data_IF_194426294259
#
_entry.id   IF_194426294259
#
_cell.length_a   1.000
_cell.length_b   1.000
_cell.length_c   1.000
_cell.angle_alpha   90.00
_cell.angle_beta   90.00
_cell.angle_gamma   90.00
#
_symmetry.space_group_name_H-M   'P 1'
#
loop_
_entity.id
_entity.type
_entity.pdbx_description
1 polymer ?
#
# COMPACT_ATOMS: atom_id res chain seq x y z
N UNK A 1 -12.44 4.70 -9.27
CA UNK A 1 -12.39 5.90 -8.41
C UNK A 1 -12.92 5.70 -7.24
N UNK A 2 -14.21 5.02 -7.49
CA UNK A 2 -15.77 5.30 -6.89
C UNK A 2 -15.31 4.00 -5.64
N UNK A 3 -14.41 3.35 -5.36
CA UNK A 3 -14.22 2.81 -4.10
C UNK A 3 -13.48 3.62 -3.00
N UNK A 4 -12.85 4.85 -3.64
CA UNK A 4 -12.80 5.89 -2.69
C UNK A 4 -12.93 6.60 -2.26
N UNK A 5 -13.54 6.57 -0.83
CA UNK A 5 -14.57 7.48 -0.06
C UNK A 5 -14.72 9.12 -0.25
N UNK A 6 -13.37 9.21 0.21
CA UNK A 6 -13.00 10.62 0.48
C UNK A 6 -12.15 11.00 -0.82
N UNK A 7 -11.83 12.48 -1.80
CA UNK A 7 -10.79 12.87 -2.60
C UNK A 7 -10.73 12.08 -3.87
N UNK A 8 -11.16 11.09 -4.17
CA UNK A 8 -10.98 10.32 -5.31
C UNK A 8 -10.75 10.66 -6.21
N UNK A 9 -11.51 12.16 -6.56
CA UNK A 9 -11.44 12.85 -7.95
C UNK A 9 -9.87 13.60 -7.97
N UNK A 10 -8.91 13.52 -6.69
CA UNK A 10 -7.83 14.21 -6.10
C UNK A 10 -6.58 13.33 -7.22
N UNK A 11 -7.18 11.53 -7.67
CA UNK A 11 -6.31 10.96 -8.28
C UNK A 11 -6.21 10.73 -9.39
N UNK A 12 -7.50 11.51 -10.74
CA UNK A 12 -7.71 11.73 -11.71
C UNK A 12 -6.59 11.68 -12.60
N UNK A 13 -5.76 12.71 -11.80
CA UNK A 13 -4.27 13.08 -13.18
C UNK A 13 -3.60 12.23 -13.12
N UNK A 14 -3.70 11.48 -11.80
CA UNK A 14 -2.23 10.55 -11.78
C UNK A 14 -2.81 8.93 -12.86
N UNK A 15 -4.32 8.30 -12.24
CA UNK A 15 -4.55 7.26 -12.83
C UNK A 15 -4.68 7.59 -14.67
N UNK A 16 -5.01 8.77 -15.04
CA UNK A 16 -4.90 9.40 -16.30
C UNK A 16 -3.70 9.28 -17.39
N UNK A 17 -2.26 9.12 -16.52
CA UNK A 17 -1.54 9.09 -16.89
C UNK A 17 -0.68 7.59 -16.49
N UNK A 18 -0.68 6.87 -15.51
CA UNK A 18 -0.71 5.87 -15.43
C UNK A 18 -1.58 4.84 -14.67
N UNK A 19 -2.24 4.04 -15.36
CA UNK A 19 -3.64 3.15 -15.08
C UNK A 19 -3.27 1.35 -14.59
N UNK A 20 -4.28 0.55 -14.05
CA UNK A 20 -4.04 -0.42 -13.74
C UNK A 20 -3.55 -0.92 -14.35
N UNK A 21 -4.34 -1.11 -16.00
CA UNK A 21 -3.75 -1.61 -17.40
C UNK A 21 -2.28 -1.33 -17.42
N UNK A 22 -2.00 0.19 -17.68
CA UNK A 22 -0.34 0.27 -17.96
C UNK A 22 0.67 -0.01 -16.48
N UNK A 23 0.12 -0.64 -15.45
CA UNK A 23 0.44 -0.94 -14.20
C UNK A 23 0.26 -2.48 -14.83
N UNK A 24 0.10 -3.13 -15.00
CA UNK A 24 -0.03 -4.71 -15.52
C UNK A 24 0.88 -4.63 -16.91
N UNK A 25 0.62 -3.96 -17.76
CA UNK A 25 1.69 -3.81 -18.95
C UNK A 25 3.17 -3.82 -19.12
N UNK A 26 3.37 -2.38 -17.61
CA UNK A 26 4.81 -2.25 -17.23
C UNK A 26 5.72 -3.91 -16.53
N UNK A 27 4.88 -4.42 -15.57
CA UNK A 27 5.16 -5.76 -14.82
C UNK A 27 5.16 -6.58 -16.09
N UNK A 28 4.99 -7.32 -17.08
CA UNK A 28 4.91 -7.95 -18.27
C UNK A 28 5.56 -7.96 -19.02
N UNK A 29 6.09 -6.48 -19.18
CA UNK A 29 7.27 -5.80 -20.16
C UNK A 29 9.00 -6.13 -19.10
N UNK A 30 8.47 -6.39 -17.85
CA UNK A 30 9.85 -6.67 -17.01
C UNK A 30 9.87 -8.16 -17.37
N UNK A 31 9.31 -9.40 -18.04
CA UNK A 31 9.05 -10.24 -17.49
C UNK A 31 8.21 -11.29 -16.34
N UNK A 32 7.28 -10.79 -15.70
CA UNK A 32 6.40 -10.75 -14.75
C UNK A 32 5.52 -11.25 -15.30
N UNK A 33 4.54 -12.72 -16.11
CA UNK A 33 3.40 -12.67 -16.53
C UNK A 33 2.64 -12.48 -15.34
N UNK A 34 1.32 -12.07 -15.64
CA UNK A 34 0.12 -11.96 -14.62
C UNK A 34 -1.22 -12.84 -15.08
N UNK A 35 -1.39 -13.16 -13.73
CA UNK A 35 -3.08 -13.10 -13.82
C UNK A 35 -4.10 -12.90 -13.12
N UNK A 36 -5.22 -12.41 -13.78
CA UNK A 36 -6.58 -11.62 -13.17
C UNK A 36 -7.27 -13.13 -12.09
N UNK A 37 -7.26 -12.55 -10.57
CA UNK A 37 -8.59 -13.70 -10.02
C UNK A 37 -9.45 -12.79 -10.16
N UNK A 38 -10.67 -13.40 -9.29
CA UNK A 38 -11.36 -12.82 -8.67
C UNK A 38 -11.69 -11.40 -8.25
N UNK A 39 -12.58 -10.58 -7.84
CA UNK A 39 -12.48 -9.38 -7.47
C UNK A 39 -11.59 -8.24 -8.08
N UNK A 40 -10.80 -8.53 -9.62
CA UNK A 40 -10.04 -7.64 -10.12
C UNK A 40 -8.88 -7.70 -9.35
N UNK A 41 -8.55 -9.02 -8.96
CA UNK A 41 -7.00 -8.76 -8.19
C UNK A 41 -5.88 -9.21 -9.30
N UNK A 42 -4.81 -8.87 -9.56
CA UNK A 42 -3.68 -9.01 -10.04
C UNK A 42 -2.78 -9.82 -9.16
N UNK A 43 -2.22 -10.92 -9.64
CA UNK A 43 -1.18 -11.59 -8.79
C UNK A 43 -0.05 -11.77 -10.29
N UNK A 44 1.28 -12.35 -9.67
CA UNK A 44 1.81 -13.03 -11.14
C UNK A 44 1.65 -14.31 -10.89
N UNK A 45 2.02 -14.98 -11.77
CA UNK A 45 1.18 -16.02 -12.54
C UNK A 45 1.92 -17.97 -11.31
N UNK A 46 3.18 -17.27 -11.32
CA UNK A 46 3.91 -18.16 -10.49
C UNK A 46 3.53 -18.16 -8.79
N UNK A 47 2.07 -17.39 -8.29
CA UNK A 47 1.92 -16.40 -6.88
C UNK A 47 2.99 -16.31 -5.60
N UNK A 48 4.38 -15.78 -6.62
CA UNK A 48 5.44 -15.35 -5.85
C UNK A 48 5.72 -13.96 -6.17
N UNK A 49 6.08 -12.95 -4.41
CA UNK A 49 5.55 -11.97 -4.08
C UNK A 49 7.06 -11.15 -4.88
N UNK A 50 8.18 -12.36 -4.86
CA UNK A 50 9.38 -12.25 -5.22
C UNK A 50 9.98 -11.97 -6.32
N UNK A 51 9.12 -12.56 -7.40
CA UNK A 51 9.03 -12.47 -9.12
C UNK A 51 8.74 -11.17 -9.19
N UNK A 52 8.10 -10.32 -8.58
CA UNK A 52 7.55 -8.79 -8.92
C UNK A 52 9.14 -7.94 -8.51
N UNK A 53 9.22 -8.57 -7.15
CA UNK A 53 10.41 -7.64 -6.11
C UNK A 53 11.91 -7.69 -7.32
N UNK A 54 12.29 -9.24 -7.39
CA UNK A 54 12.85 -9.35 -8.53
C UNK A 54 13.55 -8.53 -9.78
N UNK A 55 11.93 -8.42 -10.28
CA UNK A 55 11.90 -7.58 -11.87
C UNK A 55 12.49 -6.29 -11.34
N UNK A 56 11.73 -6.05 -10.76
CA UNK A 56 12.09 -4.07 -10.26
C UNK A 56 13.10 -4.14 -9.96
N UNK A 57 13.99 -4.93 -9.31
CA UNK A 57 15.69 -4.78 -9.09
C UNK A 57 16.22 -4.79 -10.48
N UNK A 58 16.05 -5.72 -11.20
CA UNK A 58 16.97 -5.86 -12.50
C UNK A 58 16.79 -4.63 -13.26
N UNK A 59 15.15 -4.03 -13.61
CA UNK A 59 14.92 -3.08 -13.83
C UNK A 59 15.82 -1.46 -13.32
N UNK A 60 16.00 -1.45 -11.82
CA UNK A 60 16.79 -1.04 -11.61
C UNK A 60 18.62 -0.81 -11.49
N UNK A 61 19.04 -1.91 -11.77
CA UNK A 61 20.11 -2.31 -11.93
C UNK A 61 20.60 -1.66 -13.52
N UNK A 62 19.75 -2.27 -14.89
CA UNK A 62 19.86 -2.01 -16.04
C UNK A 62 19.48 -0.25 -16.20
N UNK A 63 18.94 0.30 -14.88
CA UNK A 63 19.31 1.68 -15.40
C UNK A 63 20.07 2.47 -14.34
N UNK A 64 20.96 1.43 -13.80
CA UNK A 64 22.08 2.05 -13.11
C UNK A 64 21.57 2.71 -11.84
N UNK A 65 20.23 2.33 -11.13
CA UNK A 65 20.23 3.28 -10.01
C UNK A 65 21.01 2.37 -8.88
N UNK A 66 21.36 3.57 -8.01
CA UNK A 66 22.22 3.24 -6.70
C UNK A 66 21.23 3.18 -5.83
N UNK A 67 20.90 1.92 -5.09
CA UNK A 67 20.28 1.41 -3.96
C UNK A 67 21.27 1.50 -3.34
N UNK A 68 21.15 2.20 -1.85
CA UNK A 68 22.03 3.01 -0.31
C UNK A 68 20.72 1.69 0.19
N UNK A 69 21.08 0.74 1.47
CA UNK A 69 20.80 0.50 2.42
C UNK A 69 21.03 1.61 3.31
N UNK A 70 19.72 2.26 3.71
CA UNK A 70 20.28 3.10 5.19
C UNK A 70 18.95 3.37 5.20
N UNK A 71 18.51 3.88 6.65
CA UNK A 71 17.28 4.70 7.43
C UNK A 71 17.03 5.80 6.98
N UNK A 72 16.65 6.40 5.85
CA UNK A 72 16.33 7.72 6.07
C UNK A 72 15.98 8.63 7.45
N UNK A 73 16.43 9.74 8.17
CA UNK A 73 15.64 10.33 9.53
C UNK A 73 15.48 11.41 8.55
N UNK A 74 15.69 12.31 8.08
CA UNK A 74 15.27 13.65 7.82
C UNK A 74 15.22 13.97 6.11
N UNK A 75 14.59 15.15 5.48
CA UNK A 75 14.73 15.94 4.85
C UNK A 75 15.99 17.00 4.88
N UNK A 76 17.03 16.80 4.24
CA UNK A 76 17.97 18.82 4.19
C UNK A 76 16.94 19.21 3.38
N UNK A 77 16.66 20.84 4.16
CA UNK A 77 16.07 21.98 3.60
C UNK A 77 16.63 22.69 3.49
N UNK A 78 17.10 23.75 2.80
CA UNK A 78 17.81 25.14 2.65
C UNK A 78 17.27 25.96 1.77
N UNK A 79 16.48 27.15 2.66
CA UNK A 79 15.64 28.29 1.83
C UNK A 79 14.99 27.85 1.11
N UNK A 80 14.00 27.36 1.82
CA UNK A 80 12.80 26.75 1.53
C UNK A 80 13.29 25.29 0.16
N UNK A 81 14.04 24.91 -0.12
CA UNK A 81 14.52 24.01 -1.07
C UNK A 81 15.10 22.67 -0.44
N UNK A 82 14.41 21.60 -1.04
CA UNK A 82 15.19 20.02 -0.86
C UNK A 82 16.77 20.26 -1.31
N UNK A 83 17.56 19.72 -0.73
CA UNK A 83 19.18 19.75 -1.05
C UNK A 83 19.18 17.86 -0.98
N UNK A 84 18.79 17.27 -0.21
CA UNK A 84 19.13 16.04 -0.43
C UNK A 84 18.23 15.36 0.99
N UNK A 85 18.66 13.56 1.43
CA UNK A 85 17.90 13.03 2.37
C UNK A 85 19.26 12.89 3.46
N UNK A 86 19.14 13.13 4.74
CA UNK A 86 19.95 12.74 5.82
C UNK A 86 19.46 11.05 6.15
N UNK A 87 20.18 10.34 6.29
CA UNK A 87 20.17 9.05 6.66
C UNK A 87 20.85 8.97 7.94
N UNK A 88 21.01 7.79 8.49
CA UNK A 88 21.20 7.25 9.79
C UNK A 88 22.71 6.92 9.30
N UNK A 89 23.49 6.58 8.57
CA UNK A 89 24.57 6.64 8.23
C UNK A 89 25.67 7.36 7.12
N UNK A 90 24.70 8.25 6.74
CA UNK A 90 25.55 10.18 5.86
C UNK A 90 23.94 10.15 5.33
N UNK A 91 24.78 11.73 4.73
CA UNK A 91 23.64 12.68 3.66
C UNK A 91 23.97 12.40 2.20
N UNK A 92 22.94 12.11 1.77
CA UNK A 92 22.38 11.64 0.48
C UNK A 92 21.94 13.35 -0.65
N UNK A 93 23.19 13.73 -1.06
CA UNK A 93 22.32 15.13 -1.80
C UNK A 93 20.88 14.75 -2.90
N UNK A 94 20.54 15.52 -3.19
CA UNK A 94 19.81 15.51 -4.06
C UNK A 94 19.19 17.08 -4.88
N UNK A 95 18.75 17.35 -5.83
CA UNK A 95 17.64 18.00 -6.63
C UNK A 95 16.68 17.61 -6.20
N UNK A 96 15.67 16.81 -6.13
CA UNK A 96 14.88 16.57 -5.60
C UNK A 96 14.56 14.78 -4.90
N UNK A 97 13.02 14.92 -4.19
CA UNK A 97 13.06 13.60 -3.14
C UNK A 97 11.73 13.21 -3.13
N UNK A 98 11.83 11.82 -4.03
CA UNK A 98 10.48 11.57 -3.78
C UNK A 98 10.24 10.51 -2.61
N UNK A 99 9.46 11.16 -1.68
CA UNK A 99 8.49 10.13 -0.26
C UNK A 99 7.98 9.21 -1.02
N UNK A 100 8.65 8.01 -0.75
CA UNK A 100 7.71 6.48 -0.98
C UNK A 100 7.72 5.54 0.14
N UNK A 101 7.67 5.81 1.02
CA UNK A 101 7.98 5.06 2.36
C UNK A 101 6.56 4.67 2.65
N UNK A 102 5.68 4.18 1.94
CA UNK A 102 4.74 3.55 2.42
C UNK A 102 3.82 4.10 3.39
N UNK A 103 3.10 3.32 3.99
CA UNK A 103 2.12 4.18 5.47
C UNK A 103 2.41 3.45 7.04
N UNK A 104 1.16 2.92 7.44
CA UNK A 104 1.72 2.69 9.19
C UNK A 104 0.85 1.17 8.96
N UNK A 105 0.76 0.56 8.25
CA UNK A 105 -0.31 -0.49 8.46
C UNK A 105 0.89 -1.37 8.99
N UNK A 106 2.11 -1.60 8.39
CA UNK A 106 3.12 -2.53 8.73
C UNK A 106 4.28 -2.50 9.25
N UNK A 107 4.41 -1.93 10.73
CA UNK A 107 5.62 -1.46 11.25
C UNK A 107 6.58 -2.35 10.92
N UNK A 108 6.68 -3.77 10.60
CA UNK A 108 7.77 -4.49 11.18
C UNK A 108 8.33 -4.63 9.27
N UNK A 109 7.42 -4.61 8.51
CA UNK A 109 8.19 -4.21 7.31
C UNK A 109 8.78 -2.68 6.57
N UNK A 110 8.73 -1.65 7.79
CA UNK A 110 9.70 -0.02 7.45
C UNK A 110 8.26 0.36 7.65
N UNK A 111 6.89 0.21 7.71
CA UNK A 111 5.68 1.06 7.68
C UNK A 111 5.52 1.92 8.79
N UNK A 112 6.30 3.06 9.09
CA UNK A 112 6.21 3.43 10.07
C UNK A 112 5.90 4.70 10.14
N UNK A 113 5.51 5.05 9.21
CA UNK A 113 5.14 6.81 9.18
C UNK A 113 6.31 7.78 8.89
N UNK A 114 7.03 7.30 8.98
CA UNK A 114 8.65 8.33 8.90
C UNK A 114 8.24 9.44 7.63
N UNK A 115 7.93 8.89 6.52
CA UNK A 115 7.24 9.70 5.50
C UNK A 115 6.52 10.98 5.68
N UNK A 116 5.27 10.49 6.56
CA UNK A 116 4.39 11.45 7.17
C UNK A 116 5.03 12.35 7.71
N UNK A 117 5.61 12.10 8.82
CA UNK A 117 6.65 13.02 9.67
C UNK A 117 7.61 14.23 8.77
N UNK A 118 8.20 13.25 7.76
CA UNK A 118 9.38 14.30 7.27
C UNK A 118 8.66 15.36 5.55
N UNK A 119 7.42 14.96 5.74
CA UNK A 119 6.29 15.43 4.87
C UNK A 119 5.98 16.67 5.90
N UNK A 120 5.33 16.41 7.42
CA UNK A 120 4.78 17.62 8.27
C UNK A 120 6.25 18.59 8.46
N UNK A 121 7.38 18.17 8.29
CA UNK A 121 8.57 18.64 8.77
C UNK A 121 8.81 19.54 7.73
N UNK A 122 9.22 18.93 6.64
CA UNK A 122 8.75 20.31 5.19
C UNK A 122 7.33 21.10 5.07
N UNK A 123 6.92 21.43 5.95
CA UNK A 123 5.74 22.21 6.08
C UNK A 123 4.26 21.59 5.24
N UNK A 124 4.06 20.43 4.84
CA UNK A 124 2.97 19.76 3.88
C UNK A 124 1.92 19.60 5.46
N UNK A 125 0.88 19.96 5.31
CA UNK A 125 -0.11 19.24 5.82
C UNK A 125 -0.45 17.72 5.94
N UNK A 126 -0.09 16.90 7.18
CA UNK A 126 -0.94 15.81 7.12
C UNK A 126 -2.15 15.46 7.71
N UNK A 127 -2.93 15.07 6.98
CA UNK A 127 -4.08 14.71 7.58
C UNK A 127 -3.90 13.75 8.74
N UNK A 128 -4.91 13.54 9.63
CA UNK A 128 -4.94 12.37 10.72
C UNK A 128 -5.02 11.01 9.97
N UNK A 129 -4.62 10.02 10.27
CA UNK A 129 -4.23 8.95 9.50
C UNK A 129 -5.54 8.08 10.01
N UNK A 130 -6.33 7.41 9.17
CA UNK A 130 -7.52 6.27 9.60
C UNK A 130 -7.07 5.36 9.28
N UNK A 131 -7.53 4.25 10.19
CA UNK A 131 -8.14 2.41 9.24
C UNK A 131 -8.89 2.53 7.88
N UNK A 132 -8.51 2.37 7.62
CA UNK A 132 -9.21 1.76 5.67
C UNK A 132 -9.57 0.34 5.49
N UNK A 133 -8.70 -0.51 5.71
CA UNK A 133 -8.82 -1.97 5.60
C UNK A 133 -8.25 -2.58 6.98
N UNK A 134 -9.28 -2.75 7.94
CA UNK A 134 -8.92 -3.50 9.28
C UNK A 134 -9.97 -4.85 9.76
N UNK A 135 -9.13 -5.50 10.36
CA UNK A 135 -9.45 -6.47 10.93
C UNK A 135 -11.15 -6.09 12.11
N UNK A 136 -12.13 -6.82 11.74
CA UNK A 136 -13.32 -6.62 12.82
C UNK A 136 -12.85 -7.40 14.08
N UNK A 137 -13.23 -7.12 15.55
CA UNK A 137 -13.45 -7.68 16.42
C UNK A 137 -14.91 -8.54 16.43
N UNK A 138 -15.51 -9.34 17.21
CA UNK A 138 -16.45 -10.09 16.69
C UNK A 138 -17.14 -10.90 17.91
N UNK A 139 -18.32 -11.47 17.98
CA UNK A 139 -18.81 -12.77 18.49
C UNK A 139 -19.30 -13.47 17.38
N UNK A 140 -19.07 -14.74 17.78
CA UNK A 140 -19.69 -15.88 16.77
C UNK A 140 -21.54 -16.22 16.73
N UNK A 141 -20.87 -16.31 18.33
CA UNK A 141 -22.12 -16.86 19.02
C UNK A 141 -22.20 -16.60 20.32
N UNK A 142 -22.80 -16.09 21.42
CA UNK A 142 -22.60 -15.89 22.70
C UNK A 142 -21.66 -16.89 23.00
N UNK A 143 -20.82 -16.29 23.55
CA UNK A 143 -19.76 -16.29 24.28
C UNK A 143 -18.50 -16.83 23.78
N UNK A 144 -18.45 -17.12 22.04
CA UNK A 144 -17.75 -17.55 21.09
C UNK A 144 -16.80 -16.50 20.30
N UNK A 145 -15.81 -15.83 20.81
CA UNK A 145 -15.35 -14.67 20.49
C UNK A 145 -14.70 -15.22 18.50
N UNK A 146 -14.54 -14.79 17.70
CA UNK A 146 -14.01 -14.83 16.40
C UNK A 146 -12.57 -15.11 16.09
N UNK A 147 -11.92 -15.20 17.06
CA UNK A 147 -10.35 -15.46 17.42
C UNK A 147 -10.79 -16.56 17.37
N UNK A 148 -11.69 -17.60 18.22
CA UNK A 148 -11.57 -19.13 18.39
C UNK A 148 -11.26 -19.71 17.08
N UNK A 149 -11.87 -18.97 15.69
CA UNK A 149 -11.79 -19.04 14.47
C UNK A 149 -10.63 -18.85 13.74
N UNK A 150 -9.72 -18.28 14.38
CA UNK A 150 -8.47 -17.83 13.52
C UNK A 150 -7.79 -19.00 12.82
N UNK A 151 -7.77 -18.30 11.35
CA UNK A 151 -6.81 -19.59 10.49
C UNK A 151 -8.31 -19.97 9.72
N UNK A 152 -9.14 -19.74 9.91
CA UNK A 152 -10.18 -20.71 9.24
C UNK A 152 -10.68 -19.63 7.94
N UNK A 153 -10.92 -20.21 6.48
CA UNK A 153 -11.15 -19.60 5.32
C UNK A 153 -11.88 -19.98 4.90
N UNK A 154 -13.42 -19.25 4.56
CA UNK A 154 -14.48 -19.37 3.64
C UNK A 154 -14.33 -18.83 2.49
N UNK A 155 -14.69 -19.61 1.68
CA UNK A 155 -14.51 -19.26 -0.23
C UNK A 155 -15.96 -19.30 -0.40
N UNK A 156 -16.13 -18.39 -1.24
CA UNK A 156 -17.24 -18.28 -2.05
C UNK A 156 -18.88 -18.03 -1.21
N UNK A 157 -18.87 -16.83 -0.22
CA UNK A 157 -19.67 -16.66 0.60
C UNK A 157 -20.00 -15.44 0.77
N UNK A 158 -21.61 -15.64 0.58
CA UNK A 158 -22.46 -13.96 0.71
C UNK A 158 -22.57 -13.35 2.24
N UNK A 159 -21.89 -12.24 2.25
CA UNK A 159 -21.53 -11.28 3.61
C UNK A 159 -22.60 -10.34 3.73
N UNK A 160 -23.32 -10.28 4.10
CA UNK A 160 -24.49 -8.98 4.65
C UNK A 160 -23.98 -8.54 5.87
N UNK A 161 -24.12 -7.28 5.90
CA UNK A 161 -23.68 -6.18 7.38
C UNK A 161 -25.55 -5.79 7.49
N UNK A 162 -25.84 -5.95 9.02
CA UNK A 162 -26.92 -5.25 9.63
C UNK A 162 -26.40 -4.26 10.91
N UNK A 163 -27.49 -3.59 11.10
CA UNK A 163 -27.26 -2.39 12.05
C UNK A 163 -29.03 -2.03 12.08
N UNK A 164 -29.20 -2.66 13.64
CA UNK A 164 -30.73 -2.55 14.58
C UNK A 164 -31.65 -3.07 12.90
N UNK A 165 -31.55 -4.13 12.40
CA UNK A 165 -32.24 -5.07 11.24
C UNK A 165 -32.37 -4.39 10.05
N UNK A 166 -31.43 -2.99 9.70
CA UNK A 166 -31.25 -2.52 9.08
C UNK A 166 -29.96 -3.12 7.83
N UNK A 167 -30.24 -3.52 6.54
CA UNK A 167 -29.14 -3.72 5.53
C UNK A 167 -28.41 -2.53 5.19
N UNK A 168 -27.06 -2.56 5.31
CA UNK A 168 -26.15 -1.80 5.63
C UNK A 168 -25.24 -1.97 4.42
N UNK A 169 -24.64 -2.97 4.09
CA UNK A 169 -23.92 -3.66 3.21
C UNK A 169 -23.93 -5.33 2.88
N UNK A 170 -23.47 -5.25 1.28
CA UNK A 170 -23.58 -7.07 1.18
C UNK A 170 -22.77 -6.97 -0.12
N UNK A 171 -21.48 -8.33 0.18
CA UNK A 171 -20.36 -8.65 -0.76
C UNK A 171 -20.67 -10.25 -0.98
N UNK A 172 -19.35 -10.48 -1.85
CA UNK A 172 -19.62 -11.94 -2.90
C UNK A 172 -18.03 -11.73 -2.08
N UNK A 173 -17.11 -13.17 -1.64
CA UNK A 173 -16.04 -12.72 -1.76
C UNK A 173 -15.54 -14.00 -0.72
N UNK A 174 -14.56 -13.70 -0.26
CA UNK A 174 -13.79 -14.67 0.86
C UNK A 174 -13.99 -13.83 2.29
N UNK A 175 -14.13 -15.02 3.27
CA UNK A 175 -14.35 -14.64 4.78
C UNK A 175 -13.08 -15.10 5.55
N UNK A 176 -12.21 -14.02 6.45
CA UNK A 176 -11.02 -15.25 6.62
C UNK A 176 -11.65 -14.51 8.73
N UNK A 177 -10.96 -15.87 8.93
CA UNK A 177 -10.91 -15.79 10.83
C UNK A 177 -9.22 -14.84 11.45
#
# INVERSE_FOLDING_TARGET
>A
LNNIPKNGKFLYSAFSRFSSADTMAFFEKLGVPLKTERGNRVFPVSDSAFDVSAALERRLKALRVRIVRDRAVSLEIADGTVRGVAGERGSYPADGVILATGGVSYPATGSTGDGHRMAAEAGHTVTPLRGSLVPLQGIVAPGIPCVRLQGLSLRNVGLTVFENDKKLYTDFGELLF
#
